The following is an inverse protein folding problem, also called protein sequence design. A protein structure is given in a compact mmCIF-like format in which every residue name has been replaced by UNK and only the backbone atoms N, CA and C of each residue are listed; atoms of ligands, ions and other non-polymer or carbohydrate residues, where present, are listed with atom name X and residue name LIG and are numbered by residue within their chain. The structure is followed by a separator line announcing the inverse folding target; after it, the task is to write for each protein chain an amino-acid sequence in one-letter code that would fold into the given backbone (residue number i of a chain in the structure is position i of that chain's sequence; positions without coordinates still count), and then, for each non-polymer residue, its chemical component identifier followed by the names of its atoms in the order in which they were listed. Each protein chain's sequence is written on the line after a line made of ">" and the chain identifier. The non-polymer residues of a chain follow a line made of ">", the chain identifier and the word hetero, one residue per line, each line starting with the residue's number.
data_IF_511548622490
#
_entry.id   IF_511548622490
#
_cell.length_a   1.000
_cell.length_b   1.000
_cell.length_c   1.000
_cell.angle_alpha   90.00
_cell.angle_beta   90.00
_cell.angle_gamma   90.00
#
_symmetry.space_group_name_H-M   'P 1'
#
loop_
_entity.id
_entity.type
_entity.pdbx_description
1 polymer ?
#
# COMPACT_ATOMS: atom_id res chain seq x y z
N UNK A 1 24.80 -35.59 -66.06
CA UNK A 1 25.30 -35.10 -64.97
C UNK A 1 24.67 -34.04 -64.64
N UNK A 2 23.11 -34.00 -64.33
CA UNK A 2 22.93 -33.16 -63.77
C UNK A 2 22.93 -32.96 -62.18
N UNK A 3 23.97 -32.20 -61.71
CA UNK A 3 24.57 -31.90 -60.97
C UNK A 3 22.84 -31.40 -59.71
N UNK A 4 22.66 -31.85 -58.58
CA UNK A 4 22.09 -31.94 -57.61
C UNK A 4 21.84 -30.18 -57.06
N UNK A 5 21.41 -29.15 -58.08
CA UNK A 5 21.03 -27.98 -57.43
C UNK A 5 20.10 -27.53 -56.68
N UNK A 6 18.83 -28.54 -56.60
CA UNK A 6 17.95 -28.30 -56.27
C UNK A 6 17.75 -28.83 -54.83
N UNK A 7 19.08 -29.78 -54.25
CA UNK A 7 18.68 -30.03 -52.43
C UNK A 7 19.84 -28.66 -51.89
N UNK A 8 20.55 -28.11 -52.73
CA UNK A 8 21.05 -27.12 -52.24
C UNK A 8 20.71 -25.66 -51.89
N UNK A 9 19.78 -25.39 -52.84
CA UNK A 9 18.68 -24.35 -52.18
C UNK A 9 17.33 -24.77 -51.55
N UNK A 10 17.00 -25.87 -51.28
CA UNK A 10 16.42 -26.31 -50.27
C UNK A 10 16.63 -26.15 -48.52
N UNK A 11 18.14 -26.46 -48.57
CA UNK A 11 18.73 -26.53 -47.59
C UNK A 11 18.92 -25.11 -47.07
N UNK A 12 19.63 -24.11 -47.76
CA UNK A 12 19.89 -22.61 -47.95
C UNK A 12 18.23 -22.01 -47.63
N UNK A 13 16.97 -22.56 -48.26
CA UNK A 13 15.59 -21.77 -47.28
C UNK A 13 15.35 -22.03 -46.31
N UNK A 14 15.44 -23.51 -45.61
CA UNK A 14 15.72 -24.06 -44.45
C UNK A 14 16.47 -23.72 -43.58
N UNK A 15 17.43 -23.79 -43.45
CA UNK A 15 18.61 -22.59 -42.60
C UNK A 15 18.30 -21.01 -42.46
N UNK A 16 17.78 -20.76 -43.37
CA UNK A 16 17.23 -19.09 -43.29
C UNK A 16 16.10 -19.04 -42.08
N UNK A 17 15.42 -19.82 -42.25
CA UNK A 17 13.91 -20.03 -41.44
C UNK A 17 14.20 -20.41 -40.10
N UNK A 18 14.95 -21.63 -39.97
CA UNK A 18 15.57 -21.72 -38.83
C UNK A 18 16.43 -20.44 -37.90
N UNK A 19 17.22 -19.83 -38.96
CA UNK A 19 18.10 -18.51 -38.39
C UNK A 19 17.24 -17.27 -37.73
N UNK A 20 15.67 -17.01 -38.86
CA UNK A 20 15.26 -16.17 -38.50
C UNK A 20 13.90 -16.31 -37.36
N UNK A 21 13.41 -17.45 -37.27
CA UNK A 21 12.89 -17.95 -35.92
C UNK A 21 13.99 -17.89 -34.70
N UNK A 22 15.17 -18.49 -34.97
CA UNK A 22 16.07 -17.95 -33.62
C UNK A 22 16.12 -16.77 -33.45
N UNK A 23 16.31 -15.88 -34.46
CA UNK A 23 16.39 -14.03 -34.07
C UNK A 23 15.09 -13.43 -33.59
N UNK A 24 13.97 -14.02 -34.08
CA UNK A 24 12.86 -13.50 -33.56
C UNK A 24 12.43 -14.19 -32.10
N UNK A 25 12.55 -15.25 -32.33
CA UNK A 25 12.50 -15.66 -30.57
C UNK A 25 13.75 -15.07 -29.52
N UNK A 26 14.89 -15.06 -29.98
CA UNK A 26 15.73 -14.00 -28.76
C UNK A 26 14.97 -12.67 -28.43
N UNK A 27 14.50 -12.25 -29.63
CA UNK A 27 14.10 -10.82 -30.13
C UNK A 27 12.49 -10.55 -28.59
N UNK A 28 12.11 -11.54 -29.27
CA UNK A 28 10.77 -11.80 -28.23
C UNK A 28 11.08 -11.70 -26.48
N UNK A 29 12.35 -12.74 -26.36
CA UNK A 29 12.72 -12.70 -25.20
C UNK A 29 13.27 -11.58 -24.33
N UNK A 30 14.13 -10.87 -25.23
CA UNK A 30 14.82 -9.55 -24.85
C UNK A 30 13.69 -8.69 -24.51
N UNK A 31 12.67 -8.35 -25.46
CA UNK A 31 11.13 -7.58 -24.99
C UNK A 31 10.46 -8.06 -23.68
N UNK A 32 10.26 -9.35 -23.43
CA UNK A 32 9.48 -10.41 -22.20
C UNK A 32 10.68 -9.41 -20.95
N UNK A 33 11.72 -9.81 -20.91
CA UNK A 33 12.63 -9.37 -20.04
C UNK A 33 12.43 -8.23 -19.88
N UNK A 34 13.00 -7.29 -20.90
CA UNK A 34 12.45 -5.55 -20.76
C UNK A 34 11.29 -5.28 -20.24
N UNK A 35 10.30 -5.39 -20.56
CA UNK A 35 9.14 -5.15 -19.73
C UNK A 35 8.77 -5.90 -18.31
N UNK A 36 9.48 -6.79 -18.08
CA UNK A 36 9.51 -7.56 -16.48
C UNK A 36 10.42 -6.88 -15.79
N UNK A 37 11.50 -6.13 -16.13
CA UNK A 37 12.70 -5.35 -15.46
C UNK A 37 11.70 -3.80 -15.34
N UNK A 38 10.92 -3.32 -16.32
CA UNK A 38 10.05 -1.86 -16.27
C UNK A 38 9.41 -2.08 -15.02
N UNK A 39 8.40 -3.29 -15.12
CA UNK A 39 7.02 -3.57 -14.12
C UNK A 39 7.94 -3.77 -12.95
N UNK A 40 8.98 -4.39 -12.48
CA UNK A 40 9.46 -4.91 -11.32
C UNK A 40 10.14 -3.51 -10.70
N UNK A 41 10.62 -2.02 -11.46
CA UNK A 41 11.12 -0.88 -10.80
C UNK A 41 9.82 -0.01 -10.52
N UNK A 42 8.84 0.01 -11.01
CA UNK A 42 7.67 0.79 -10.95
C UNK A 42 7.39 0.33 -9.45
N UNK A 43 7.06 -1.27 -9.16
CA UNK A 43 6.95 -1.60 -8.13
C UNK A 43 8.09 -1.55 -6.56
N UNK A 44 8.87 -1.68 -7.30
CA UNK A 44 9.93 -1.30 -6.23
C UNK A 44 10.08 0.04 -5.78
N UNK A 45 9.84 1.37 -6.32
CA UNK A 45 9.40 2.49 -6.25
C UNK A 45 8.26 2.67 -5.78
N UNK A 46 6.74 1.93 -5.56
CA UNK A 46 5.69 2.14 -4.82
C UNK A 46 5.96 1.91 -3.82
N UNK A 47 6.64 0.70 -3.61
CA UNK A 47 6.97 0.22 -2.52
C UNK A 47 7.90 1.02 -1.42
N UNK A 48 8.88 1.59 -2.41
CA UNK A 48 9.82 2.73 -1.89
C UNK A 48 9.27 4.10 -1.34
N UNK A 49 7.97 4.49 -1.76
CA UNK A 49 6.84 5.76 -1.56
C UNK A 49 5.89 5.37 -0.28
N UNK A 50 5.45 3.95 0.24
CA UNK A 50 4.80 3.68 0.79
C UNK A 50 5.54 3.29 2.31
N UNK A 51 6.63 2.57 2.11
CA UNK A 51 8.05 2.60 3.10
C UNK A 51 9.10 3.67 3.33
N UNK A 52 8.65 4.77 2.37
CA UNK A 52 9.84 5.96 2.93
C UNK A 52 10.18 6.53 4.36
N UNK A 53 8.66 6.38 4.94
CA UNK A 53 9.07 6.92 6.12
C UNK A 53 9.37 5.88 7.71
N UNK A 54 10.08 4.84 6.99
CA UNK A 54 10.30 3.34 7.55
C UNK A 54 8.94 2.95 7.94
N UNK A 55 8.28 2.67 7.42
CA UNK A 55 7.11 2.12 7.76
C UNK A 55 7.24 0.86 7.25
N UNK A 56 7.13 -0.26 8.39
CA UNK A 56 7.32 -1.64 7.59
C UNK A 56 6.02 -2.31 7.98
N UNK A 57 5.25 -1.74 8.77
CA UNK A 57 3.99 -2.53 8.96
C UNK A 57 2.67 -1.52 9.21
N UNK A 58 1.66 -1.26 9.19
CA UNK A 58 0.41 -0.88 9.59
C UNK A 58 -0.42 -1.85 10.17
N UNK A 59 -1.17 -0.99 10.88
CA UNK A 59 -3.01 -1.77 11.70
C UNK A 59 -3.69 -1.85 10.60
N UNK A 60 -3.99 -2.68 10.53
CA UNK A 60 -5.33 -2.98 9.23
C UNK A 60 -6.05 -3.27 10.07
N UNK A 61 -7.57 -2.75 9.89
CA UNK A 61 -9.19 -3.57 10.48
C UNK A 61 -9.16 -4.46 10.05
N UNK A 62 -10.17 -5.47 10.74
CA UNK A 62 -10.33 -7.16 9.39
C UNK A 62 -11.76 -6.54 9.16
N UNK A 63 -11.99 -5.17 7.91
CA UNK A 63 -13.25 -5.34 7.69
C UNK A 63 -13.58 -6.15 6.46
N UNK A 64 -15.12 -6.56 6.64
CA UNK A 64 -15.51 -7.79 5.25
C UNK A 64 -15.25 -7.34 3.98
N UNK A 65 -14.19 -6.28 3.77
CA UNK A 65 -14.24 -5.50 2.04
C UNK A 65 -12.96 -5.29 2.14
N UNK A 66 -12.58 -5.03 0.68
CA UNK A 66 -11.64 -5.33 -0.44
C UNK A 66 -10.54 -4.05 -0.05
N UNK A 67 -9.59 -3.40 0.18
CA UNK A 67 -8.77 -2.62 -0.26
C UNK A 67 -8.62 -2.34 -1.39
N UNK A 68 -8.82 -1.27 -2.36
CA UNK A 68 -9.11 -0.23 -3.58
C UNK A 68 -7.92 -0.16 -3.53
N UNK A 69 -7.54 0.84 -2.62
CA UNK A 69 -6.02 2.13 -3.15
C UNK A 69 -5.25 2.35 -1.71
N UNK A 70 -4.00 2.08 -2.02
CA UNK A 70 -3.38 2.58 -1.11
C UNK A 70 -2.47 3.47 -0.93
N UNK A 71 -2.13 4.85 -0.48
CA UNK A 71 -2.16 6.63 -0.60
C UNK A 71 -0.91 6.35 0.30
N UNK A 72 0.63 7.14 0.34
CA UNK A 72 1.13 7.36 1.01
C UNK A 72 0.06 9.16 1.52
N UNK A 73 0.41 9.10 3.06
CA UNK A 73 -0.07 10.92 3.33
C UNK A 73 1.03 11.76 3.38
N UNK A 74 0.35 13.17 3.25
CA UNK A 74 1.47 14.04 3.13
C UNK A 74 2.46 13.87 3.96
N UNK A 75 3.41 14.51 4.02
CA UNK A 75 4.30 14.07 4.88
C UNK A 75 5.23 12.75 5.62
N UNK A 76 4.37 11.85 5.03
CA UNK A 76 4.75 10.05 4.83
C UNK A 76 4.63 9.82 6.34
N UNK A 77 3.70 10.22 6.69
CA UNK A 77 3.43 9.39 8.57
C UNK A 77 2.12 8.37 8.68
N UNK A 78 1.55 8.19 7.54
CA UNK A 78 0.67 6.90 7.27
C UNK A 78 0.46 6.57 6.13
N UNK A 79 -0.59 5.92 5.92
CA UNK A 79 -1.33 5.56 4.98
C UNK A 79 -2.95 6.06 4.71
N UNK A 80 -3.38 6.21 3.72
CA UNK A 80 -4.50 5.97 3.55
C UNK A 80 -5.25 5.15 2.94
N UNK A 81 -6.35 4.00 3.08
CA UNK A 81 -6.68 3.23 2.22
C UNK A 81 -8.17 3.34 2.00
N UNK A 82 -8.47 3.41 0.49
CA UNK A 82 -9.61 3.46 0.27
C UNK A 82 -10.38 2.05 0.39
N UNK A 83 -11.11 1.68 0.70
CA UNK A 83 -11.88 0.27 0.68
C UNK A 83 -13.31 0.60 -0.70
N UNK A 84 -13.65 -0.95 -0.85
CA UNK A 84 -14.52 -0.74 -1.62
C UNK A 84 -15.91 -1.62 -0.99
N UNK A 85 -17.15 -1.44 -1.06
CA UNK A 85 -18.36 -1.89 -0.23
C UNK A 85 -18.95 -3.20 -1.45
N UNK A 86 -19.64 -3.93 -1.06
CA UNK A 86 -20.03 -4.90 -1.71
C UNK A 86 -20.62 -4.88 -3.49
N UNK A 87 -21.07 -3.55 -3.66
CA UNK A 87 -20.83 -2.83 -5.32
C UNK A 87 -19.81 -2.87 -5.64
N UNK A 88 -18.54 -2.61 -5.44
CA UNK A 88 -17.16 -2.42 -6.17
C UNK A 88 -17.04 -0.88 -5.94
N UNK A 89 -17.91 0.03 -5.51
CA UNK A 89 -17.44 0.69 -5.28
C UNK A 89 -16.67 1.67 -4.20
N UNK A 90 -15.43 2.31 -4.58
CA UNK A 90 -14.46 3.37 -3.95
C UNK A 90 -15.05 4.07 -2.68
N UNK A 91 -14.41 3.84 -1.14
CA UNK A 91 -15.20 3.92 -0.44
C UNK A 91 -13.72 4.54 0.20
N UNK A 92 -13.26 5.88 0.90
CA UNK A 92 -12.31 6.14 1.90
C UNK A 92 -13.27 6.14 3.34
N UNK A 93 -12.37 5.34 3.97
CA UNK A 93 -12.50 5.35 5.30
C UNK A 93 -12.36 5.05 6.08
N UNK A 94 -10.56 4.78 5.90
CA UNK A 94 -9.89 5.31 6.92
C UNK A 94 -8.34 5.77 6.46
N UNK A 95 -7.64 6.84 7.52
CA UNK A 95 -6.07 6.89 7.48
C UNK A 95 -5.79 6.05 8.55
N UNK A 96 -4.86 4.83 7.98
CA UNK A 96 -4.03 3.75 8.83
C UNK A 96 -2.59 4.97 9.15
N UNK A 97 -2.58 5.17 10.11
CA UNK A 97 -1.11 5.56 10.84
C UNK A 97 -0.74 4.70 12.06
N UNK A 98 0.75 4.56 12.21
CA UNK A 98 1.63 3.63 12.57
C UNK A 98 2.58 4.29 13.50
N UNK A 99 2.60 5.11 14.53
CA UNK A 99 3.22 5.94 15.14
C UNK A 99 4.35 5.14 16.05
N UNK A 100 5.87 5.15 15.93
CA UNK A 100 6.28 4.62 16.71
C UNK A 100 6.77 5.41 17.66
N UNK A 101 6.68 5.01 19.11
CA UNK A 101 6.64 5.81 20.32
C UNK A 101 8.04 4.57 21.17
N UNK A 102 8.96 6.13 21.34
CA UNK A 102 9.80 5.61 22.34
C UNK A 102 9.63 5.57 23.86
N UNK A 103 10.18 5.47 25.22
CA UNK A 103 9.87 5.44 26.61
C UNK A 103 9.58 6.25 27.11
N UNK A 104 8.20 6.61 27.34
CA UNK A 104 8.19 7.26 28.48
C UNK A 104 7.13 8.36 27.65
N UNK A 105 6.81 8.16 26.84
CA UNK A 105 5.73 9.22 25.91
C UNK A 105 4.69 9.84 26.28
N UNK A 106 4.09 10.48 25.78
CA UNK A 106 2.99 11.37 25.19
C UNK A 106 2.02 10.96 24.03
N UNK A 107 1.02 9.79 24.15
CA UNK A 107 0.67 9.43 22.89
C UNK A 107 -0.16 10.75 21.96
N UNK A 108 -0.45 11.47 22.56
CA UNK A 108 -1.05 12.84 22.27
C UNK A 108 -0.06 13.56 21.85
N UNK A 109 0.65 13.76 22.13
CA UNK A 109 2.13 14.49 21.75
C UNK A 109 2.63 13.97 20.00
N UNK A 110 2.38 12.61 20.40
CA UNK A 110 3.06 11.88 19.27
C UNK A 110 1.77 11.90 17.61
N UNK A 111 0.73 11.59 17.98
CA UNK A 111 -0.31 12.05 17.49
C UNK A 111 -0.31 13.63 16.76
N UNK A 112 -0.10 14.63 17.40
CA UNK A 112 0.30 16.17 17.50
C UNK A 112 1.06 16.08 16.05
N UNK A 113 2.39 15.55 16.06
CA UNK A 113 3.42 15.28 15.09
C UNK A 113 2.73 15.00 14.03
N UNK A 114 1.67 14.29 14.02
CA UNK A 114 1.39 13.10 12.36
C UNK A 114 0.26 13.88 11.81
N UNK A 115 -0.66 14.18 12.62
CA UNK A 115 -2.37 14.70 12.53
C UNK A 115 -1.97 15.98 13.38
N UNK A 116 -1.85 17.16 13.01
CA UNK A 116 -1.29 18.71 13.97
C UNK A 116 -3.31 18.63 14.16
N UNK A 117 -3.92 18.64 13.39
CA UNK A 117 -5.58 19.02 13.42
C UNK A 117 -5.99 18.24 14.72
N UNK A 118 -5.54 17.36 15.19
CA UNK A 118 -6.07 16.06 16.85
C UNK A 118 -5.49 16.37 17.64
N UNK A 119 -4.04 17.27 17.65
CA UNK A 119 -3.48 17.23 18.39
C UNK A 119 -4.46 18.22 19.75
N UNK A 120 -4.83 19.35 19.62
CA UNK A 120 -5.52 19.83 20.64
C UNK A 120 -6.67 19.32 21.72
N UNK A 121 -7.49 18.57 20.96
CA UNK A 121 -8.42 18.10 21.70
C UNK A 121 -8.46 16.44 22.10
N UNK A 122 -7.13 16.06 21.99
CA UNK A 122 -6.61 14.72 22.27
C UNK A 122 -6.73 14.21 23.64
N UNK A 123 -7.57 13.21 23.85
CA UNK A 123 -7.16 12.81 25.35
C UNK A 123 -6.78 11.08 25.43
N UNK A 124 -5.66 10.43 26.26
CA UNK A 124 -4.75 9.42 26.28
C UNK A 124 -4.96 8.80 28.02
N UNK A 125 -5.08 7.71 27.91
CA UNK A 125 -4.65 6.38 28.98
C UNK A 125 -3.26 6.23 28.77
N UNK A 126 -2.64 5.23 29.70
CA UNK A 126 -1.76 4.95 29.62
C UNK A 126 -1.54 3.92 28.10
N UNK A 127 -2.61 3.55 27.27
CA UNK A 127 -2.81 2.57 26.35
C UNK A 127 -3.54 2.79 25.08
N UNK A 128 -4.28 3.37 25.37
CA UNK A 128 -5.42 4.11 24.68
C UNK A 128 -5.44 5.41 24.52
N UNK A 129 -5.58 6.23 22.90
CA UNK A 129 -5.91 7.39 22.77
C UNK A 129 -7.19 7.73 22.12
N UNK A 130 -7.88 8.61 22.06
CA UNK A 130 -9.11 9.12 21.68
C UNK A 130 -8.58 10.87 21.02
N UNK A 131 -9.03 11.25 19.97
CA UNK A 131 -8.45 12.68 19.34
C UNK A 131 -10.28 13.27 18.58
N UNK A 132 -10.52 14.29 18.45
CA UNK A 132 -11.42 14.67 17.43
C UNK A 132 -11.17 15.91 17.01
N UNK A 133 -11.14 16.32 16.18
CA UNK A 133 -11.09 17.59 15.59
C UNK A 133 -11.88 18.14 14.72
N UNK A 134 -12.52 19.74 15.19
CA UNK A 134 -13.86 20.37 14.50
C UNK A 134 -13.60 21.40 13.32
N UNK A 135 -13.00 20.80 12.48
CA UNK A 135 -12.25 22.12 11.76
C UNK A 135 -13.31 23.05 10.70
N UNK A 136 -13.27 23.50 10.35
CA UNK A 136 -14.33 24.56 9.06
C UNK A 136 -14.32 24.25 7.87
N UNK A 137 -13.77 23.50 7.42
CA UNK A 137 -13.50 22.28 6.38
C UNK A 137 -13.88 21.01 6.62
N UNK A 138 -13.14 20.10 7.43
CA UNK A 138 -13.22 19.03 7.81
C UNK A 138 -13.50 18.29 9.23
N UNK A 139 -14.23 17.33 9.94
CA UNK A 139 -14.46 16.60 11.03
C UNK A 139 -13.97 15.37 11.25
N UNK A 140 -12.91 15.11 12.64
CA UNK A 140 -12.32 13.78 12.22
C UNK A 140 -12.23 13.27 13.09
N UNK A 141 -12.38 12.36 13.59
CA UNK A 141 -12.41 11.50 14.73
C UNK A 141 -11.22 10.20 14.64
N UNK A 142 -10.55 10.33 15.97
CA UNK A 142 -9.40 8.96 16.07
C UNK A 142 -9.07 8.68 17.11
N UNK A 143 -9.14 7.31 16.82
CA UNK A 143 -9.06 6.18 18.23
C UNK A 143 -7.70 5.57 17.96
N UNK A 144 -6.84 5.41 18.53
CA UNK A 144 -5.75 4.79 18.44
C UNK A 144 -5.22 3.91 19.73
N UNK A 145 -4.15 2.67 19.46
CA UNK A 145 -3.89 1.75 20.68
C UNK A 145 -2.35 1.90 20.70
N UNK A 146 -1.79 1.22 21.64
CA UNK A 146 -0.44 1.23 21.98
C UNK A 146 -0.03 -0.19 22.18
N UNK A 147 0.39 -0.51 21.02
CA UNK A 147 0.96 -1.72 21.18
C UNK A 147 2.63 -2.10 21.17
N UNK A 148 2.70 -2.57 22.45
CA UNK A 148 4.35 -2.27 22.32
C UNK A 148 5.19 -1.16 22.56
N UNK A 149 5.64 -0.75 21.50
CA UNK A 149 6.65 0.50 21.30
C UNK A 149 5.87 1.62 20.03
N UNK A 150 4.33 0.97 19.89
CA UNK A 150 4.23 1.29 18.11
C UNK A 150 2.25 1.82 18.76
N UNK A 151 2.46 3.23 18.21
CA UNK A 151 0.59 3.61 18.36
C UNK A 151 0.19 3.46 17.19
N UNK A 152 -0.71 2.19 16.94
CA UNK A 152 -2.06 2.08 15.71
C UNK A 152 -3.01 3.02 16.00
N UNK A 153 -3.18 3.53 14.92
CA UNK A 153 -4.18 5.20 14.96
C UNK A 153 -4.94 4.44 13.93
N UNK A 154 -6.36 4.74 13.57
CA UNK A 154 -7.47 5.20 12.84
C UNK A 154 -8.21 6.26 13.28
N UNK A 155 -7.82 7.15 11.98
CA UNK A 155 -8.72 8.23 11.67
C UNK A 155 -9.67 8.65 10.73
N UNK A 156 -10.85 8.71 11.08
CA UNK A 156 -12.23 8.68 10.09
C UNK A 156 -13.03 10.03 10.10
N UNK A 157 -14.01 10.03 9.21
CA UNK A 157 -15.03 11.33 9.29
C UNK A 157 -16.37 10.48 10.32
N UNK A 158 -16.29 11.58 11.24
CA UNK A 158 -17.57 10.92 12.35
C UNK A 158 -18.98 10.73 11.48
N UNK A 159 -18.99 11.35 10.51
CA UNK A 159 -20.17 10.89 9.64
C UNK A 159 -20.26 9.40 9.15
N UNK A 160 -19.26 8.58 9.20
CA UNK A 160 -19.07 7.52 8.54
C UNK A 160 -18.92 6.39 9.60
N UNK A 161 -18.21 6.79 11.04
CA UNK A 161 -17.61 6.12 11.88
C UNK A 161 -17.56 6.64 13.24
N UNK A 162 -18.53 6.36 13.96
CA UNK A 162 -18.10 6.81 16.07
C UNK A 162 -17.07 6.00 16.27
N UNK A 163 -17.14 6.40 17.77
CA UNK A 163 -15.78 6.93 18.28
C UNK A 163 -15.39 4.70 18.52
N UNK A 164 -16.58 4.64 19.26
CA UNK A 164 -17.02 3.23 19.28
C UNK A 164 -16.38 2.00 18.45
N UNK A 165 -16.90 2.39 17.44
CA UNK A 165 -16.57 1.35 16.00
C UNK A 165 -15.10 2.02 15.93
N UNK A 166 -14.72 2.81 15.63
CA UNK A 166 -13.07 3.45 15.29
C UNK A 166 -12.42 2.50 16.38
N UNK A 167 -12.72 2.61 17.67
CA UNK A 167 -11.82 1.98 18.84
C UNK A 167 -12.14 0.43 19.18
N UNK A 168 -13.23 -0.39 18.70
CA UNK A 168 -13.18 -1.72 18.14
C UNK A 168 -12.13 -2.23 16.99
N UNK A 169 -12.29 -1.11 15.88
CA UNK A 169 -11.26 -1.60 14.67
C UNK A 169 -10.18 -1.31 15.45
N UNK A 170 -9.85 -0.99 16.10
CA UNK A 170 -8.40 -0.20 16.03
C UNK A 170 -7.64 -1.41 17.49
N UNK A 171 -8.51 -2.13 18.19
CA UNK A 171 -8.45 -3.27 19.21
C UNK A 171 -8.49 -4.26 18.03
N UNK A 172 -9.27 -4.84 17.48
CA UNK A 172 -9.28 -5.83 16.38
C UNK A 172 -8.32 -6.17 15.27
N UNK A 173 -7.82 -4.64 14.87
CA UNK A 173 -6.42 -4.42 14.01
C UNK A 173 -5.20 -5.93 14.07
N UNK A 174 -4.99 -6.10 12.50
CA UNK A 174 -3.80 -6.79 12.79
C UNK A 174 -2.52 -6.55 12.55
N UNK A 175 -1.34 -6.42 12.75
CA UNK A 175 -0.16 -5.98 12.17
C UNK A 175 0.05 -6.27 10.27
N UNK A 176 0.27 -5.90 9.60
CA UNK A 176 0.54 -6.06 8.13
C UNK A 176 1.49 -5.92 7.77
N UNK A 177 2.46 -6.49 7.18
CA UNK A 177 3.90 -5.43 6.29
C UNK A 177 3.31 -4.84 5.00
N UNK A 178 3.84 -3.80 5.11
CA UNK A 178 3.51 -2.85 3.87
C UNK A 178 3.31 -3.34 2.44
N UNK A 179 4.45 -4.67 2.63
CA UNK A 179 4.74 -5.41 1.01
C UNK A 179 3.35 -5.98 1.00
N UNK A 180 3.01 -7.16 2.00
CA UNK A 180 1.62 -8.10 2.10
C UNK A 180 0.41 -6.96 1.59
N UNK A 181 0.33 -5.96 2.21
CA UNK A 181 -0.73 -4.68 1.85
C UNK A 181 -0.97 -4.50 0.32
N UNK A 182 0.01 -3.48 -0.23
CA UNK A 182 0.59 -3.65 -1.15
C UNK A 182 0.28 -4.64 -2.57
N UNK A 183 0.26 -5.58 -2.10
CA UNK A 183 0.40 -7.14 -2.62
C UNK A 183 -1.02 -7.56 -2.89
N UNK A 184 -2.22 -6.76 -1.86
CA UNK A 184 -3.41 -7.25 -1.90
C UNK A 184 -4.61 -5.85 -2.60
N UNK A 185 -3.55 -4.44 -3.05
CA UNK A 185 -3.81 -4.11 -4.01
C UNK A 185 -3.72 -3.94 -5.60
N UNK A 186 -2.76 -5.04 -5.82
CA UNK A 186 -2.32 -4.88 -7.51
C UNK A 186 -1.42 -3.94 -7.82
#
# INVERSE_FOLDING_TARGET
>A
MIADVTGDQRVQRRGRIVIVTIIALFLLACAVLGVFLWQRHQEEQRLGELTAPGLLSVGVPPLDQEIDELAPLENNRGLVATYRDAEAEPITQFRLLNIRVGPGLDLCAALGEVEPELADNCESTAHDLSAHADGPSTILLAEGQLRAATLVVLVAHPANYDAETLRSYVEQAEWMSVRDLADQVG
#
